data_IF_302121337775
#
_entry.id   IF_302121337775
#
_cell.length_a   1.000
_cell.length_b   1.000
_cell.length_c   1.000
_cell.angle_alpha   90.00
_cell.angle_beta   90.00
_cell.angle_gamma   90.00
#
_symmetry.space_group_name_H-M   'P 1'
#
loop_
_entity.id
_entity.type
_entity.pdbx_description
1 polymer ?
#
# COMPACT_ATOMS: atom_id res chain seq x y z
N UNK A 1 -10.55 10.78 -9.04
CA UNK A 1 -11.28 10.11 -7.61
C UNK A 1 -10.72 8.63 -7.81
N UNK A 2 -10.52 7.66 -7.00
CA UNK A 2 -10.73 6.46 -6.45
C UNK A 2 -12.23 6.10 -6.21
N UNK A 3 -12.44 5.37 -6.08
CA UNK A 3 -13.85 4.38 -5.50
C UNK A 3 -13.76 2.95 -5.57
N UNK A 4 -13.49 2.16 -4.32
CA UNK A 4 -12.72 1.23 -3.90
C UNK A 4 -14.08 0.42 -3.18
N UNK A 5 -14.98 -0.65 -4.09
CA UNK A 5 -16.16 -1.26 -3.76
C UNK A 5 -15.87 -2.77 -3.55
N UNK A 6 -15.76 -3.04 -2.02
CA UNK A 6 -15.81 -4.38 -1.81
C UNK A 6 -17.25 -5.11 -1.21
N UNK A 7 -17.31 -6.22 -1.77
CA UNK A 7 -18.68 -6.55 -1.81
C UNK A 7 -18.04 -8.04 -0.23
N UNK A 8 -17.19 -8.53 0.02
CA UNK A 8 -16.67 -9.84 0.94
C UNK A 8 -15.63 -8.84 2.08
N UNK A 9 -15.60 -8.13 2.68
CA UNK A 9 -14.32 -7.70 3.29
C UNK A 9 -14.26 -8.45 5.41
N UNK A 10 -12.94 -9.47 5.19
CA UNK A 10 -13.21 -10.06 6.03
C UNK A 10 -11.52 -9.96 6.80
N UNK A 11 -11.32 -10.73 7.98
CA UNK A 11 -9.95 -10.52 8.24
C UNK A 11 -9.58 -12.00 9.05
N UNK A 12 -8.90 -12.79 8.82
CA UNK A 12 -8.48 -14.14 9.08
C UNK A 12 -8.33 -13.77 10.44
N UNK A 13 -8.91 -15.06 11.32
CA UNK A 13 -8.29 -14.91 12.79
C UNK A 13 -6.88 -14.60 13.21
N UNK A 14 -5.92 -15.50 12.64
CA UNK A 14 -4.62 -15.03 13.08
C UNK A 14 -3.92 -14.06 12.35
N UNK A 15 -4.71 -13.16 11.81
CA UNK A 15 -4.52 -11.60 11.63
C UNK A 15 -4.87 -10.77 12.82
N UNK A 16 -6.05 -10.81 12.94
CA UNK A 16 -6.54 -10.40 14.08
C UNK A 16 -5.55 -9.29 14.91
N UNK A 17 -4.70 -9.96 15.42
CA UNK A 17 -3.50 -9.24 16.63
C UNK A 17 -2.66 -7.98 15.86
N UNK A 18 -2.63 -8.58 14.40
CA UNK A 18 -1.64 -7.30 13.72
C UNK A 18 -2.42 -6.50 13.65
N UNK A 19 -3.93 -6.77 12.86
CA UNK A 19 -5.03 -5.48 12.64
C UNK A 19 -5.11 -4.67 13.66
N UNK A 20 -5.27 -5.41 15.18
CA UNK A 20 -5.00 -4.30 16.48
C UNK A 20 -4.02 -3.51 16.59
N UNK A 21 -2.46 -4.25 16.19
CA UNK A 21 -1.88 -3.53 16.62
C UNK A 21 -1.11 -2.30 15.66
N UNK A 22 -1.54 -2.32 14.63
CA UNK A 22 -1.55 -1.45 13.31
C UNK A 22 -2.79 -0.49 13.55
N UNK A 23 -3.92 -0.61 14.20
CA UNK A 23 -5.11 0.38 14.27
C UNK A 23 -4.43 1.25 15.30
N UNK A 24 -2.84 1.28 16.51
CA UNK A 24 -2.87 1.67 17.29
C UNK A 24 -1.37 2.51 16.97
N UNK A 25 -1.20 2.47 15.31
CA UNK A 25 0.10 2.78 15.02
C UNK A 25 -0.06 4.77 15.16
N UNK A 26 1.03 5.32 14.59
CA UNK A 26 1.14 7.13 14.24
C UNK A 26 0.70 6.74 12.82
N UNK A 27 -0.31 7.59 12.29
CA UNK A 27 -0.50 7.25 11.01
C UNK A 27 0.50 8.64 10.35
N UNK A 28 0.54 8.46 8.92
CA UNK A 28 1.39 9.68 8.02
C UNK A 28 0.67 10.21 7.07
N UNK A 29 1.04 11.38 6.62
CA UNK A 29 0.49 11.87 5.80
C UNK A 29 0.91 11.08 4.19
N UNK A 30 -0.35 11.23 3.25
CA UNK A 30 0.09 10.51 2.06
C UNK A 30 1.44 10.60 0.90
N UNK A 31 1.83 9.72 0.50
CA UNK A 31 2.98 10.56 0.23
C UNK A 31 2.51 10.96 -1.13
N UNK A 32 2.91 11.42 -2.01
CA UNK A 32 3.08 12.28 -3.93
C UNK A 32 3.62 11.34 -4.22
N UNK A 33 2.70 10.33 -5.25
CA UNK A 33 3.03 9.25 -6.43
C UNK A 33 3.09 10.18 -7.82
N UNK A 34 4.43 10.33 -8.45
CA UNK A 34 5.01 10.59 -9.75
C UNK A 34 5.22 9.64 -10.91
N UNK A 35 4.93 9.83 -11.90
CA UNK A 35 4.95 9.26 -13.14
C UNK A 35 5.63 10.23 -13.82
N UNK A 36 6.69 9.74 -14.70
CA UNK A 36 7.75 10.40 -15.81
C UNK A 36 6.19 10.67 -17.01
N UNK A 37 6.51 11.90 -16.93
CA UNK A 37 5.37 12.55 -18.23
C UNK A 37 5.72 12.12 -19.55
N UNK A 38 7.18 11.94 -19.79
CA UNK A 38 7.77 11.73 -21.43
C UNK A 38 7.59 10.30 -21.54
N UNK A 39 7.23 9.50 -20.51
CA UNK A 39 6.56 7.82 -21.27
C UNK A 39 4.96 8.33 -21.79
N UNK A 40 4.98 8.06 -22.70
CA UNK A 40 3.44 8.20 -23.82
C UNK A 40 2.85 7.33 -23.85
N UNK A 41 4.22 5.42 -23.65
CA UNK A 41 3.16 4.46 -24.30
C UNK A 41 3.27 3.61 -23.00
N UNK A 42 2.10 3.02 -22.45
CA UNK A 42 1.81 2.42 -21.28
C UNK A 42 2.66 1.35 -21.30
N UNK A 43 3.35 0.44 -22.05
CA UNK A 43 4.06 -0.87 -22.65
C UNK A 43 5.60 -0.48 -22.12
N UNK A 44 5.73 1.25 -22.16
CA UNK A 44 7.43 1.45 -21.86
C UNK A 44 7.79 1.86 -20.44
N UNK A 45 7.54 2.06 -19.65
CA UNK A 45 7.23 2.11 -18.34
C UNK A 45 8.16 1.04 -17.52
N UNK A 46 9.10 1.73 -17.18
CA UNK A 46 10.51 0.85 -16.47
C UNK A 46 10.03 1.59 -14.84
N UNK A 47 10.40 0.79 -13.38
CA UNK A 47 10.35 0.77 -12.59
C UNK A 47 10.98 2.11 -12.04
N UNK A 48 12.12 2.84 -13.11
CA UNK A 48 12.73 4.24 -12.57
C UNK A 48 12.07 5.32 -12.79
N UNK A 49 11.09 5.12 -13.72
CA UNK A 49 9.80 6.10 -14.11
C UNK A 49 8.79 6.44 -13.30
N UNK A 50 9.01 5.64 -12.00
CA UNK A 50 7.85 6.11 -10.91
C UNK A 50 8.61 6.49 -9.56
N UNK A 51 8.26 7.67 -8.93
CA UNK A 51 8.60 8.05 -7.75
C UNK A 51 7.82 8.22 -6.69
N UNK A 52 7.69 7.89 -5.36
CA UNK A 52 7.50 8.07 -3.89
C UNK A 52 8.47 9.11 -3.18
N UNK A 53 7.92 10.62 -3.56
CA UNK A 53 7.67 11.51 -3.01
C UNK A 53 7.05 11.84 -1.12
N UNK A 54 8.02 11.92 -0.25
CA UNK A 54 7.55 12.30 0.99
C UNK A 54 7.67 10.74 1.70
N UNK A 55 7.40 9.96 1.70
CA UNK A 55 6.93 8.57 2.01
C UNK A 55 7.53 8.45 3.52
N UNK A 56 6.80 8.14 4.02
CA UNK A 56 7.16 7.65 5.48
C UNK A 56 5.83 6.76 6.42
N UNK A 57 6.76 5.47 6.56
CA UNK A 57 5.93 4.71 6.83
C UNK A 57 6.56 3.87 8.45
N UNK A 58 5.62 3.15 9.05
CA UNK A 58 5.94 2.22 10.40
C UNK A 58 6.66 1.25 10.39
N UNK A 59 7.16 0.46 11.14
CA UNK A 59 7.92 -1.16 11.24
C UNK A 59 7.11 -1.79 10.44
N UNK A 60 7.55 -1.90 9.45
CA UNK A 60 7.11 -3.23 8.44
C UNK A 60 7.18 -4.39 9.42
N UNK A 61 5.36 -4.79 9.06
CA UNK A 61 5.38 -6.55 9.43
C UNK A 61 5.51 -7.28 8.90
N UNK A 62 6.16 -8.39 9.31
CA UNK A 62 6.91 -9.32 8.32
C UNK A 62 6.23 -10.56 8.49
N UNK A 63 6.36 -11.57 7.83
CA UNK A 63 6.06 -13.11 7.47
C UNK A 63 4.46 -13.08 7.98
N UNK A 64 3.39 -13.16 7.59
CA UNK A 64 1.84 -12.50 7.28
C UNK A 64 1.75 -13.80 6.92
N UNK A 65 1.09 -14.56 7.77
CA UNK A 65 0.78 -16.29 7.14
C UNK A 65 -0.24 -16.00 6.49
N UNK A 66 -0.39 -16.43 4.92
CA UNK A 66 -1.12 -16.53 4.02
C UNK A 66 -2.16 -18.03 4.08
N UNK A 67 -3.41 -18.04 4.04
CA UNK A 67 -4.21 -19.21 3.70
C UNK A 67 -3.85 -19.80 2.85
N UNK A 68 -3.72 -20.99 2.73
CA UNK A 68 -3.71 -21.75 1.77
C UNK A 68 -5.12 -22.60 1.40
#
# INVERSE_FOLDING_TARGET
ELVHVIADAHIYDRHIPIVEELLERSEYPAPQFVLNPEVEDFYDFVPTDAQLIDYKCGKIVRDIPVAI
#
